data_IF_379066386146
#
_entry.id   IF_379066386146
#
_cell.length_a   1.000
_cell.length_b   1.000
_cell.length_c   1.000
_cell.angle_alpha   90.00
_cell.angle_beta   90.00
_cell.angle_gamma   90.00
#
_symmetry.space_group_name_H-M   'P 1'
#
loop_
_entity.id
_entity.type
_entity.pdbx_description
1 polymer ?
#
# COMPACT_ATOMS: atom_id res chain seq x y z
N UNK A 1 -7.49 6.89 10.09
CA UNK A 1 -6.38 5.67 10.38
C UNK A 1 -4.93 6.21 11.23
N UNK A 2 -4.07 7.20 11.12
CA UNK A 2 -3.45 7.63 11.88
C UNK A 2 -3.81 7.90 13.05
N UNK A 3 -4.90 8.61 13.22
CA UNK A 3 -6.00 9.05 14.41
C UNK A 3 -6.41 7.80 15.47
N UNK A 4 -6.95 7.13 14.67
CA UNK A 4 -7.21 6.13 15.35
C UNK A 4 -6.59 5.47 15.80
N UNK A 5 -5.00 5.17 15.08
CA UNK A 5 -4.20 4.52 15.45
C UNK A 5 -3.70 4.88 16.89
N UNK A 6 -3.43 6.29 17.03
CA UNK A 6 -3.42 7.11 18.35
C UNK A 6 -4.46 7.14 19.14
N UNK A 7 -5.30 7.15 18.89
CA UNK A 7 -6.74 7.04 19.83
C UNK A 7 -7.03 6.09 20.44
N UNK A 8 -6.20 4.72 20.01
CA UNK A 8 -6.76 2.84 20.96
C UNK A 8 -5.67 3.17 21.99
N UNK A 9 -5.65 2.87 23.28
CA UNK A 9 -4.35 2.76 24.29
C UNK A 9 -4.10 1.22 24.05
N UNK A 10 -4.51 0.55 23.13
CA UNK A 10 -4.15 -0.84 23.23
C UNK A 10 -2.79 -1.15 21.84
N UNK A 11 -2.94 0.14 21.16
CA UNK A 11 -1.26 0.41 20.37
C UNK A 11 -0.52 1.54 20.67
N UNK A 12 0.78 0.90 20.55
CA UNK A 12 1.65 1.94 20.68
C UNK A 12 2.17 2.25 19.06
N UNK A 13 2.28 3.53 18.75
CA UNK A 13 2.79 4.16 18.10
C UNK A 13 4.04 4.89 17.58
N UNK A 14 5.26 3.94 17.24
CA UNK A 14 6.95 4.38 17.30
C UNK A 14 6.96 5.50 16.59
N UNK A 15 6.74 5.60 15.34
CA UNK A 15 6.65 6.77 14.43
C UNK A 15 5.63 6.84 13.64
N UNK A 16 5.10 7.87 13.31
CA UNK A 16 4.15 8.28 12.54
C UNK A 16 4.90 10.38 11.17
N UNK A 17 4.31 9.53 10.59
CA UNK A 17 4.42 10.82 9.59
C UNK A 17 3.13 11.27 8.60
N UNK A 18 2.77 12.42 9.03
CA UNK A 18 1.98 13.42 8.25
C UNK A 18 2.58 14.23 7.57
N UNK A 19 3.01 14.56 6.45
CA UNK A 19 4.00 15.32 5.53
C UNK A 19 3.45 16.87 5.69
N UNK A 20 4.05 18.18 6.49
CA UNK A 20 3.51 19.26 7.09
C UNK A 20 3.26 20.38 5.76
N UNK A 21 2.80 20.72 6.30
CA UNK A 21 1.97 22.19 4.87
C UNK A 21 3.24 22.99 4.57
N UNK A 22 4.89 22.69 4.72
CA UNK A 22 5.38 23.94 5.25
C UNK A 22 6.85 23.53 4.25
N UNK A 23 6.39 23.62 2.82
CA UNK A 23 7.26 23.31 1.76
C UNK A 23 7.30 24.44 1.14
N UNK A 24 7.86 25.65 0.93
CA UNK A 24 7.32 26.67 0.09
C UNK A 24 8.51 26.04 -1.46
N UNK A 25 7.06 26.17 -2.01
CA UNK A 25 7.01 25.99 -3.30
C UNK A 25 6.91 24.40 -4.07
N UNK A 26 6.14 23.74 -2.78
CA UNK A 26 5.66 22.22 -2.77
C UNK A 26 4.28 21.78 -3.63
N UNK A 27 3.41 21.29 -4.05
CA UNK A 27 2.73 20.79 -4.54
C UNK A 27 1.77 20.83 -3.81
N UNK A 28 1.32 21.31 -2.32
CA UNK A 28 1.20 21.20 -0.99
C UNK A 28 -0.31 22.14 -1.18
N UNK A 29 -1.62 21.71 -0.80
CA UNK A 29 -2.80 22.44 -0.96
C UNK A 29 -3.63 22.51 -2.26
N UNK A 30 -2.43 22.86 -3.58
CA UNK A 30 -3.54 22.06 -4.49
C UNK A 30 -4.52 21.11 -5.37
N UNK A 31 -5.93 21.47 -5.53
CA UNK A 31 -6.54 20.44 -5.68
C UNK A 31 -6.35 19.01 -5.96
N UNK A 32 -6.31 18.09 -5.99
CA UNK A 32 -6.31 17.14 -6.66
C UNK A 32 -6.10 17.04 -7.95
N UNK A 33 -7.80 17.40 -8.53
CA UNK A 33 -7.56 17.80 -9.66
C UNK A 33 -6.53 18.55 -10.59
N UNK A 34 -6.11 19.59 -9.86
CA UNK A 34 -5.18 20.42 -10.36
C UNK A 34 -3.34 19.41 -10.78
N UNK A 35 -3.40 19.07 -9.71
CA UNK A 35 -2.58 17.66 -9.34
C UNK A 35 -2.61 16.77 -10.65
N UNK A 36 -3.37 16.27 -10.58
CA UNK A 36 -4.18 15.58 -11.97
C UNK A 36 -3.82 15.51 -13.08
N UNK A 37 -4.12 17.17 -13.45
CA UNK A 37 -4.45 17.93 -14.69
C UNK A 37 -3.01 17.76 -15.44
N UNK A 38 -1.78 18.28 -14.35
CA UNK A 38 -0.51 18.49 -14.08
C UNK A 38 0.04 17.40 -14.91
N UNK A 39 0.06 15.90 -13.68
CA UNK A 39 0.31 14.78 -14.19
C UNK A 39 -0.13 14.43 -15.85
N UNK A 40 -1.15 14.36 -15.71
CA UNK A 40 -1.63 13.95 -17.24
C UNK A 40 -1.12 15.03 -18.14
N UNK A 41 -0.73 16.45 -18.24
CA UNK A 41 0.16 16.74 -18.98
C UNK A 41 1.38 16.62 -19.16
N UNK A 42 2.11 16.27 -18.44
CA UNK A 42 3.54 15.36 -17.87
C UNK A 42 3.38 14.34 -18.35
N UNK A 43 2.55 13.47 -17.99
CA UNK A 43 2.21 11.89 -19.01
C UNK A 43 2.08 12.02 -20.62
N UNK A 44 1.39 13.07 -21.09
CA UNK A 44 1.34 12.90 -22.50
C UNK A 44 2.51 14.20 -22.91
N UNK A 45 3.49 14.43 -22.58
CA UNK A 45 4.79 14.63 -22.85
C UNK A 45 5.87 13.66 -23.31
N UNK A 46 5.67 12.30 -22.16
CA UNK A 46 6.48 10.56 -22.26
C UNK A 46 6.65 10.34 -23.26
N UNK A 47 7.21 10.42 -24.05
CA UNK A 47 7.03 8.58 -25.27
C UNK A 47 6.55 7.44 -24.52
N UNK A 48 7.04 6.88 -23.31
CA UNK A 48 7.41 6.12 -22.33
C UNK A 48 6.34 5.51 -21.78
N UNK A 49 4.86 6.52 -21.79
CA UNK A 49 3.58 6.48 -20.88
C UNK A 49 2.58 7.10 -22.21
N UNK A 50 2.73 6.79 -23.34
CA UNK A 50 2.30 6.68 -24.38
C UNK A 50 1.19 5.87 -24.27
N UNK A 51 -0.50 6.22 -24.13
CA UNK A 51 -1.33 5.76 -24.15
C UNK A 51 -1.72 4.45 -22.79
N UNK A 52 -0.80 5.73 -21.60
CA UNK A 52 -1.40 5.30 -19.81
C UNK A 52 -2.59 6.12 -19.86
N UNK A 53 -3.55 5.36 -18.90
CA UNK A 53 -4.88 6.18 -18.72
C UNK A 53 -4.47 6.01 -17.21
N UNK A 54 -4.57 7.84 -16.57
CA UNK A 54 -4.79 7.78 -15.34
C UNK A 54 -6.46 7.95 -14.84
N UNK A 55 -6.53 6.67 -13.63
CA UNK A 55 -8.23 6.50 -13.35
C UNK A 55 -8.35 8.18 -12.57
N UNK A 56 -9.58 8.80 -13.20
CA UNK A 56 -10.38 9.76 -12.42
C UNK A 56 -10.79 9.52 -10.78
N UNK A 57 -10.86 8.18 -10.81
CA UNK A 57 -11.49 7.81 -8.89
C UNK A 57 -9.86 8.51 -8.15
N UNK A 58 -9.04 8.28 -8.89
CA UNK A 58 -7.49 8.67 -7.61
C UNK A 58 -7.97 9.80 -7.30
N UNK A 59 -8.68 10.94 -8.30
CA UNK A 59 -9.00 11.92 -7.48
C UNK A 59 -9.48 12.57 -6.45
N UNK A 60 -10.64 11.33 -5.98
CA UNK A 60 -11.42 11.04 -5.28
C UNK A 60 -10.90 10.38 -3.43
N UNK A 61 -9.83 9.45 -4.31
CA UNK A 61 -9.47 8.75 -2.83
C UNK A 61 -7.70 9.06 -2.85
N UNK A 62 -7.02 9.86 -3.80
CA UNK A 62 -5.67 10.08 -3.13
C UNK A 62 -5.25 10.89 -2.48
N UNK A 63 -4.10 10.46 -1.69
CA UNK A 63 -3.71 11.36 -0.79
C UNK A 63 -3.69 13.14 -0.97
N UNK A 64 -3.54 14.10 0.29
CA UNK A 64 -4.02 15.37 -0.08
C UNK A 64 -2.40 15.95 0.43
N UNK A 65 -2.09 14.73 1.07
CA UNK A 65 -0.29 15.38 1.75
C UNK A 65 0.61 14.34 1.15
N UNK A 66 1.57 14.94 1.53
CA UNK A 66 3.04 14.33 0.01
C UNK A 66 3.59 12.99 0.58
N UNK A 67 2.85 13.05 1.81
CA UNK A 67 3.24 11.56 2.88
C UNK A 67 2.39 11.52 3.71
N UNK A 68 2.01 10.02 3.88
CA UNK A 68 1.64 9.69 5.39
C UNK A 68 2.11 8.33 5.69
N UNK A 69 2.47 7.96 6.87
CA UNK A 69 2.93 6.77 7.02
C UNK A 69 3.02 6.40 8.66
N UNK A 70 3.36 5.37 9.28
CA UNK A 70 3.03 5.19 10.77
C UNK A 70 3.68 3.73 10.64
N UNK A 71 4.40 2.94 11.85
CA UNK A 71 4.97 2.31 12.36
C UNK A 71 4.27 1.96 13.62
N UNK A 72 3.96 0.82 14.06
CA UNK A 72 2.84 0.63 15.47
C UNK A 72 3.23 -0.70 15.74
N UNK A 73 2.68 -1.24 16.80
CA UNK A 73 2.46 -2.37 17.47
C UNK A 73 1.57 -2.43 18.76
N UNK A 74 0.57 -3.61 18.75
CA UNK A 74 0.12 -3.77 20.12
C UNK A 74 1.10 -3.64 21.21
N UNK A 75 0.07 -3.27 22.59
CA UNK A 75 0.60 -2.78 24.20
C UNK A 75 0.83 -3.66 24.05
N UNK A 76 1.66 -3.96 25.65
CA UNK A 76 2.78 -5.25 26.06
C UNK A 76 0.89 -5.67 27.01
N UNK A 77 0.84 -7.02 26.81
CA UNK A 77 -0.25 -7.87 27.26
C UNK A 77 -0.67 -8.60 26.07
N UNK A 78 -1.11 -7.53 25.03
CA UNK A 78 -2.03 -8.40 24.16
C UNK A 78 -1.28 -8.68 22.96
N UNK A 79 -1.27 -10.35 22.41
CA UNK A 79 -1.72 -10.86 21.03
C UNK A 79 -0.33 -10.12 20.48
N UNK A 80 0.85 -10.49 20.04
CA UNK A 80 1.65 -9.81 19.14
C UNK A 80 1.22 -9.33 18.01
N UNK A 81 0.88 -8.21 17.51
CA UNK A 81 0.69 -7.71 16.20
C UNK A 81 1.66 -6.32 15.85
N UNK A 82 1.90 -5.75 14.76
CA UNK A 82 2.45 -4.74 14.12
C UNK A 82 2.27 -4.53 12.69
N UNK A 83 2.41 -3.20 12.64
CA UNK A 83 2.03 -2.85 11.02
C UNK A 83 3.03 -1.52 10.98
N UNK A 84 2.98 -1.32 9.52
CA UNK A 84 3.97 -0.41 8.85
C UNK A 84 3.03 0.10 7.74
N UNK A 85 3.39 1.24 7.34
CA UNK A 85 2.78 1.65 5.72
C UNK A 85 3.22 3.04 6.11
N UNK A 86 4.04 3.62 4.74
CA UNK A 86 4.35 4.85 4.38
C UNK A 86 3.93 5.25 2.58
N UNK A 87 3.04 5.51 2.88
CA UNK A 87 2.42 6.39 1.49
C UNK A 87 2.96 7.82 1.09
N UNK A 88 3.92 7.59 -0.19
CA UNK A 88 3.63 8.92 -0.80
C UNK A 88 2.48 9.20 -1.39
N UNK A 89 2.54 10.94 -2.00
CA UNK A 89 1.41 11.09 -2.80
C UNK A 89 1.32 10.70 -3.90
N UNK A 90 -0.02 9.82 -4.37
CA UNK A 90 0.18 9.39 -5.39
C UNK A 90 1.18 9.84 -6.83
N UNK A 91 0.22 11.01 -7.13
CA UNK A 91 1.08 11.78 -8.16
C UNK A 91 3.14 11.64 -8.34
N UNK A 92 2.98 11.96 -6.80
CA UNK A 92 4.57 12.14 -6.94
C UNK A 92 5.25 10.75 -6.97
N UNK A 93 4.68 9.77 -6.57
CA UNK A 93 4.97 8.04 -6.95
C UNK A 93 5.34 7.73 -8.41
N UNK A 94 3.99 8.44 -9.30
CA UNK A 94 4.34 7.76 -10.11
C UNK A 94 5.78 8.22 -11.34
N UNK A 95 5.98 9.59 -10.60
CA UNK A 95 7.70 9.94 -11.43
C UNK A 95 8.75 9.98 -10.32
N UNK A 96 8.70 8.81 -9.47
CA UNK A 96 9.70 8.48 -8.95
C UNK A 96 10.50 7.63 -9.40
N UNK A 97 11.83 6.90 -9.24
CA UNK A 97 12.87 6.25 -9.68
C UNK A 97 11.99 4.78 -9.29
N UNK A 98 11.99 3.81 -10.28
CA UNK A 98 11.16 2.73 -9.94
C UNK A 98 12.26 1.95 -8.69
N UNK A 99 11.39 1.19 -8.30
CA UNK A 99 12.07 0.29 -7.07
C UNK A 99 13.26 -0.74 -7.44
N UNK A 100 14.42 -0.55 -6.95
CA UNK A 100 15.78 -1.14 -7.09
C UNK A 100 14.77 -3.01 -6.72
N UNK A 101 15.14 -3.76 -7.89
CA UNK A 101 14.86 -5.57 -7.78
C UNK A 101 16.50 -6.24 -7.48
N UNK A 102 17.27 -5.44 -6.39
CA UNK A 102 18.56 -5.89 -6.23
C UNK A 102 18.15 -6.73 -4.77
N UNK A 103 18.31 -7.99 -4.65
CA UNK A 103 18.01 -9.02 -3.43
C UNK A 103 15.95 -9.73 -3.60
N UNK A 104 15.52 -8.98 -4.93
CA UNK A 104 14.29 -9.73 -5.13
C UNK A 104 14.29 -10.71 -6.11
N UNK A 105 13.46 -11.74 -5.43
CA UNK A 105 13.07 -12.79 -6.78
C UNK A 105 12.81 -12.40 -7.52
N UNK A 106 12.61 -13.53 -9.27
CA UNK A 106 11.97 -12.89 -10.08
C UNK A 106 10.66 -13.53 -10.22
N UNK A 107 9.65 -12.18 -10.73
CA UNK A 107 8.34 -12.06 -10.86
C UNK A 107 7.83 -13.60 -11.39
N UNK A 108 7.04 -13.71 -10.96
CA UNK A 108 6.11 -15.30 -11.49
C UNK A 108 5.29 -14.48 -12.33
N UNK A 109 5.56 -14.04 -13.89
CA UNK A 109 5.40 -13.16 -14.94
C UNK A 109 6.12 -12.16 -15.62
N UNK A 110 6.40 -11.86 -16.17
CA UNK A 110 7.13 -10.66 -17.34
C UNK A 110 7.02 -9.20 -16.66
N UNK A 111 6.85 -9.08 -15.82
CA UNK A 111 6.58 -7.79 -15.45
C UNK A 111 7.67 -7.18 -15.10
N UNK A 112 8.07 -5.60 -16.16
CA UNK A 112 9.35 -4.78 -16.28
C UNK A 112 9.44 -3.95 -15.04
N UNK A 113 10.36 -4.06 -14.42
CA UNK A 113 10.61 -3.81 -13.18
C UNK A 113 10.32 -1.53 -13.50
N UNK A 114 11.14 -1.20 -14.78
CA UNK A 114 10.55 -0.03 -15.13
C UNK A 114 9.45 0.56 -14.95
N UNK A 115 8.80 -0.12 -15.04
CA UNK A 115 7.11 0.13 -14.99
C UNK A 115 6.45 0.21 -13.95
N UNK A 116 7.32 -0.08 -12.68
CA UNK A 116 6.64 -0.54 -11.75
C UNK A 116 6.91 1.27 -10.82
N UNK A 117 6.09 1.50 -9.99
CA UNK A 117 5.80 2.99 -9.41
C UNK A 117 5.84 2.68 -7.55
N UNK A 118 6.77 2.41 -6.65
CA UNK A 118 6.33 2.70 -5.20
C UNK A 118 5.13 3.51 -4.47
N UNK A 119 4.30 2.83 -3.94
CA UNK A 119 3.09 3.61 -3.45
C UNK A 119 2.83 3.18 -2.04
N UNK A 120 3.77 2.25 -1.24
CA UNK A 120 3.50 1.71 -0.15
C UNK A 120 5.04 1.05 0.19
N UNK A 121 5.36 1.03 1.06
CA UNK A 121 7.10 0.35 1.79
C UNK A 121 6.66 0.56 3.23
N UNK A 122 8.14 -0.37 3.71
CA UNK A 122 8.55 -0.21 5.22
C UNK A 122 9.75 0.27 5.64
N UNK A 123 10.20 1.06 5.25
CA UNK A 123 11.30 1.90 5.70
C UNK A 123 11.72 1.30 6.78
N UNK A 124 11.50 1.35 8.02
CA UNK A 124 11.61 1.23 9.18
C UNK A 124 11.98 -0.57 10.15
N UNK A 125 11.04 -1.34 9.85
CA UNK A 125 11.03 -2.62 9.56
C UNK A 125 12.26 -3.23 9.07
N UNK A 126 12.45 -2.95 7.70
CA UNK A 126 13.22 -3.48 6.65
C UNK A 126 12.73 -4.91 6.14
N UNK A 127 11.52 -4.64 6.26
CA UNK A 127 10.76 -6.34 5.35
C UNK A 127 11.02 -6.37 3.93
N UNK A 128 11.36 -5.19 2.96
CA UNK A 128 11.88 -5.31 1.64
C UNK A 128 10.33 -5.95 1.20
N UNK A 129 9.36 -5.86 1.87
CA UNK A 129 8.07 -5.79 1.11
C UNK A 129 7.85 -4.41 0.82
N UNK A 130 7.06 -4.24 -0.71
CA UNK A 130 6.53 -2.58 -0.82
C UNK A 130 5.64 -2.91 -1.96
N UNK A 131 4.53 -2.36 -1.89
CA UNK A 131 3.61 -2.27 -2.91
C UNK A 131 3.99 -0.85 -4.33
N UNK A 132 3.70 -1.57 -5.01
CA UNK A 132 3.93 -0.41 -6.24
C UNK A 132 2.46 -0.35 -7.68
N UNK A 133 2.69 0.73 -7.64
CA UNK A 133 1.33 0.90 -8.85
C UNK A 133 2.45 0.46 -10.37
N UNK A 134 1.60 -0.26 -11.32
CA UNK A 134 2.35 -0.18 -12.37
C UNK A 134 1.73 0.32 -13.57
N UNK A 135 2.92 1.01 -14.09
CA UNK A 135 2.58 2.19 -14.95
C UNK A 135 2.53 1.53 -16.63
N UNK A 136 1.80 0.89 -17.13
CA UNK A 136 1.32 0.58 -18.39
C UNK A 136 0.46 1.24 -19.05
N UNK A 137 0.63 0.62 -20.62
CA UNK A 137 -0.13 1.72 -21.72
C UNK A 137 -1.60 0.43 -21.75
N UNK A 138 -2.67 1.42 -22.27
CA UNK A 138 -3.91 0.35 -22.03
C UNK A 138 -4.45 0.09 -21.25
N UNK A 139 -4.10 -0.19 -20.36
CA UNK A 139 -4.65 -0.71 -19.06
C UNK A 139 -5.36 0.81 -17.59
N UNK A 140 -6.61 0.34 -17.70
CA UNK A 140 -7.75 1.43 -16.26
C UNK A 140 -8.18 0.32 -15.93
N UNK A 141 -8.34 0.07 -14.34
CA UNK A 141 -7.51 0.90 -13.29
C UNK A 141 -5.73 0.77 -13.53
N UNK A 142 -5.17 1.04 -13.22
CA UNK A 142 -3.51 1.00 -13.14
C UNK A 142 -3.90 -0.53 -12.31
N UNK A 143 -2.93 -1.46 -12.25
CA UNK A 143 -2.67 -2.45 -11.69
C UNK A 143 -1.71 -2.51 -10.43
N UNK A 144 -2.50 -2.69 -9.24
CA UNK A 144 -1.02 -2.41 -7.95
C UNK A 144 -0.46 -4.27 -7.63
N UNK A 145 0.51 -3.88 -7.41
CA UNK A 145 1.55 -4.99 -7.07
C UNK A 145 2.30 -5.28 -6.13
N UNK A 146 2.68 -6.15 -5.28
CA UNK A 146 3.29 -6.27 -3.98
C UNK A 146 4.72 -6.80 -3.99
N UNK A 147 5.75 -6.41 -4.21
CA UNK A 147 7.20 -7.10 -4.16
C UNK A 147 6.94 -8.18 -2.77
N UNK A 148 7.41 -9.30 -3.02
CA UNK A 148 7.65 -10.53 -2.14
C UNK A 148 9.30 -10.55 -2.39
N UNK A 149 10.33 -9.96 -1.37
CA UNK A 149 11.71 -10.05 -1.47
C UNK A 149 11.82 -11.88 -2.32
N UNK A 150 11.62 -12.82 -1.94
CA UNK A 150 11.86 -14.29 -1.89
C UNK A 150 11.60 -14.73 -3.44
N UNK A 151 10.20 -13.95 -3.78
CA UNK A 151 9.36 -14.56 -4.94
C UNK A 151 9.29 -13.11 -6.18
N UNK A 152 9.60 -12.06 -5.92
CA UNK A 152 9.46 -10.91 -6.60
C UNK A 152 8.06 -10.43 -6.82
N UNK A 153 7.78 -9.46 -7.34
CA UNK A 153 6.38 -9.04 -7.57
C UNK A 153 5.03 -9.40 -7.83
N UNK A 154 3.40 -9.75 -7.40
CA UNK A 154 2.48 -10.25 -7.65
C UNK A 154 1.54 -9.19 -7.54
N UNK A 155 0.81 -9.51 -8.73
CA UNK A 155 -0.51 -8.78 -9.22
C UNK A 155 -1.63 -8.81 -8.09
N UNK A 156 -2.05 -7.68 -7.31
CA UNK A 156 -3.03 -8.05 -6.59
C UNK A 156 -4.49 -7.84 -7.49
N UNK A 157 -5.95 -8.33 -6.33
CA UNK A 157 -7.13 -7.66 -7.29
C UNK A 157 -7.49 -6.41 -7.06
N UNK A 158 -6.64 -5.25 -6.22
CA UNK A 158 -7.00 -3.89 -5.87
C UNK A 158 -6.53 -3.30 -6.58
N UNK A 159 -7.54 -1.79 -7.51
CA UNK A 159 -6.96 -0.72 -7.66
C UNK A 159 -6.22 0.03 -6.44
N UNK A 160 -5.80 1.36 -6.97
CA UNK A 160 -5.08 2.32 -5.83
C UNK A 160 -6.31 2.65 -4.44
N UNK A 161 -7.73 3.04 -5.44
CA UNK A 161 -8.92 3.68 -4.11
C UNK A 161 -9.14 2.08 -3.39
N UNK A 162 -8.86 0.91 -3.49
CA UNK A 162 -9.15 0.00 -3.11
C UNK A 162 -8.12 -0.78 -1.93
N UNK A 163 -6.91 -0.35 -2.45
CA UNK A 163 -5.85 -0.35 -1.58
C UNK A 163 -5.33 0.43 -0.47
N UNK A 164 -6.15 2.14 -0.80
CA UNK A 164 -6.11 2.79 0.33
C UNK A 164 -7.22 2.48 1.45
N UNK A 165 -8.64 1.52 0.78
CA UNK A 165 -9.58 1.27 1.86
C UNK A 165 -9.42 0.16 2.48
N UNK A 166 -8.33 -0.89 1.81
CA UNK A 166 -7.83 -2.02 2.33
C UNK A 166 -6.76 -1.46 3.67
N UNK A 167 -5.46 -1.04 3.07
CA UNK A 167 -4.80 -0.62 3.99
C UNK A 167 -5.44 0.88 5.01
N UNK A 168 -6.53 1.17 5.11
CA UNK A 168 -7.51 1.88 6.20
C UNK A 168 -7.62 1.45 7.18
N UNK A 169 -8.35 -0.19 6.93
CA UNK A 169 -9.05 -1.56 7.63
C UNK A 169 -8.32 -2.02 8.25
N UNK A 170 -6.64 -2.27 7.44
CA UNK A 170 -5.73 -3.15 7.84
C UNK A 170 -4.72 -2.69 8.97
N UNK A 171 -4.99 -0.76 8.59
CA UNK A 171 -3.69 -0.17 9.60
C UNK A 171 -2.68 -0.66 8.79
N UNK A 172 -2.30 -1.23 8.32
CA UNK A 172 -0.79 -1.60 7.61
C UNK A 172 -0.58 -2.71 8.36
N UNK A 173 -1.23 -3.39 9.00
CA UNK A 173 -0.20 -4.63 9.41
C UNK A 173 0.13 -5.55 8.71
N UNK A 174 1.61 -6.08 9.57
CA UNK A 174 2.06 -7.20 8.27
C UNK A 174 1.36 -7.92 7.10
N UNK A 175 1.67 -8.11 6.06
CA UNK A 175 1.07 -9.28 5.21
C UNK A 175 -0.18 -9.08 4.79
N UNK A 176 -0.67 -8.07 5.81
CA UNK A 176 -2.67 -7.81 5.48
C UNK A 176 -2.31 -7.74 3.38
N UNK A 177 -1.82 -7.42 2.24
CA UNK A 177 -1.55 -7.37 1.09
C UNK A 177 -1.84 -8.52 0.29
N UNK A 178 -1.55 -9.87 1.22
CA UNK A 178 -1.60 -10.94 0.62
C UNK A 178 -3.11 -11.55 0.63
N UNK A 179 -4.17 -11.06 1.48
CA UNK A 179 -5.29 -11.11 0.97
C UNK A 179 -5.81 -10.68 -0.02
N UNK A 180 -4.91 -10.37 -1.09
CA UNK A 180 -5.61 -9.32 -2.21
C UNK A 180 -4.86 -9.81 -3.53
N UNK A 181 -3.51 -10.58 -3.08
CA UNK A 181 -2.75 -11.18 -4.01
C UNK A 181 -2.91 -12.77 -4.46
N UNK A 182 -2.86 -12.85 -5.46
CA UNK A 182 -3.01 -14.75 -6.24
C UNK A 182 -1.79 -15.02 -5.88
N UNK A 183 -1.75 -15.74 -4.29
CA UNK A 183 -0.95 -16.62 -3.68
C UNK A 183 -1.74 -17.28 -2.63
N UNK A 184 -0.93 -18.67 -2.93
CA UNK A 184 -1.23 -19.36 -2.02
C UNK A 184 -0.64 -19.29 -0.66
N UNK A 185 -1.64 -19.30 0.40
CA UNK A 185 -1.38 -19.08 1.71
C UNK A 185 -0.70 -20.65 2.48
N UNK A 186 -1.37 -21.87 1.82
CA UNK A 186 -1.20 -22.82 2.43
C UNK A 186 0.58 -23.03 2.37
N UNK A 187 1.42 -22.46 1.52
CA UNK A 187 2.83 -22.31 1.21
C UNK A 187 3.89 -21.82 2.71
N UNK A 188 4.49 -22.92 2.91
CA UNK A 188 5.51 -22.76 3.81
C UNK A 188 5.62 -21.00 4.01
N UNK A 189 6.23 -20.14 3.30
CA UNK A 189 6.99 -19.19 3.54
C UNK A 189 5.82 -18.35 4.01
N UNK A 190 4.70 -18.76 3.63
CA UNK A 190 3.29 -18.23 4.35
C UNK A 190 2.77 -18.18 5.78
N UNK A 191 3.01 -19.03 6.44
CA UNK A 191 2.76 -19.66 7.71
C UNK A 191 2.91 -18.15 8.96
N UNK A 192 3.98 -17.18 8.68
CA UNK A 192 3.98 -16.08 9.59
C UNK A 192 3.27 -15.24 9.59
N UNK A 193 2.80 -14.86 7.98
CA UNK A 193 1.57 -13.69 7.83
C UNK A 193 0.84 -14.43 7.92
N UNK A 194 0.16 -15.60 7.60
CA UNK A 194 -1.15 -16.33 8.18
C UNK A 194 -1.52 -16.22 9.64
N UNK A 195 -0.43 -16.15 10.38
CA UNK A 195 -0.83 -15.92 11.66
C UNK A 195 -0.52 -14.90 12.33
N UNK A 196 0.06 -13.70 11.31
CA UNK A 196 -0.47 -12.36 11.77
C UNK A 196 -1.73 -11.64 11.19
N UNK A 197 -2.18 -12.45 10.03
CA UNK A 197 -3.44 -12.26 9.50
C UNK A 197 -4.56 -12.67 10.54
N UNK A 198 -4.42 -13.87 11.46
CA UNK A 198 -5.48 -14.36 11.89
C UNK A 198 -5.50 -13.73 13.50
N UNK A 199 -4.37 -13.38 14.19
CA UNK A 199 -3.89 -12.28 15.22
C UNK A 199 -4.99 -10.79 14.68
N UNK A 200 -4.60 -10.65 13.69
CA UNK A 200 -5.05 -9.06 13.23
C UNK A 200 -6.76 -9.20 13.03
N UNK A 201 -7.12 -10.40 12.85
CA UNK A 201 -8.52 -11.06 12.40
C UNK A 201 -9.45 -10.84 14.19
N UNK A 202 -8.65 -11.45 14.63
CA UNK A 202 -8.71 -11.59 16.12
C UNK A 202 -8.75 -10.58 17.22
N UNK A 203 -8.20 -9.66 16.70
CA UNK A 203 -7.72 -8.39 17.57
C UNK A 203 -8.97 -7.47 17.13
N UNK A 204 -8.51 -6.68 15.57
CA UNK A 204 -9.20 -5.44 15.18
C UNK A 204 -10.64 -5.32 15.27
N UNK A 205 -11.23 -6.21 15.27
CA UNK A 205 -12.91 -6.15 15.50
C UNK A 205 -13.42 -5.67 16.97
N UNK A 206 -12.04 -5.74 18.36
CA UNK A 206 -12.49 -5.65 19.54
C UNK A 206 -11.88 -3.64 19.45
N UNK A 207 -10.82 -3.68 18.53
CA UNK A 207 -10.15 -2.71 19.03
C UNK A 207 -10.64 -1.08 17.89
N UNK A 208 -10.87 -2.02 16.59
CA UNK A 208 -11.63 -0.65 16.09
C UNK A 208 -12.87 -1.14 15.49
N UNK A 209 -13.91 -0.97 16.29
CA UNK A 209 -15.09 -1.76 15.86
C UNK A 209 -16.06 -1.31 14.35
N UNK A 210 -15.87 0.11 14.38
CA UNK A 210 -16.44 0.62 13.05
C UNK A 210 -16.36 -0.05 11.86
N UNK A 211 -15.20 -0.74 11.28
CA UNK A 211 -14.75 -1.32 10.50
C UNK A 211 -15.32 -2.78 10.21
N UNK A 212 -15.59 -3.17 8.75
CA UNK A 212 -16.17 -4.71 8.73
C UNK A 212 -15.15 -5.52 8.27
N UNK A 213 -15.06 -6.19 8.95
CA UNK A 213 -13.65 -7.06 9.01
C UNK A 213 -14.11 -8.63 8.48
N UNK A 214 -15.40 -8.98 8.41
CA UNK A 214 -15.84 -10.14 7.47
C UNK A 214 -15.06 -10.57 5.98
N UNK A 215 -15.22 -9.43 5.39
CA UNK A 215 -14.60 -9.81 4.20
C UNK A 215 -12.96 -9.97 4.14
N UNK A 216 -12.54 -9.74 4.81
CA UNK A 216 -11.13 -9.97 5.13
C UNK A 216 -10.86 -11.51 5.61
N UNK A 217 -11.94 -11.43 6.91
CA UNK A 217 -11.89 -13.31 7.29
C UNK A 217 -12.07 -14.53 6.04
N UNK A 218 -13.24 -13.79 5.10
CA UNK A 218 -13.58 -14.21 3.92
C UNK A 218 -12.41 -14.96 2.73
N UNK A 219 -11.56 -14.08 2.99
CA UNK A 219 -10.33 -14.08 1.90
C UNK A 219 -9.21 -14.44 2.75
N UNK A 220 -8.87 -14.34 3.68
CA UNK A 220 -8.43 -15.51 4.14
C UNK A 220 -8.47 -16.96 3.90
N UNK A 221 -9.69 -17.13 4.38
CA UNK A 221 -10.27 -18.59 4.35
C UNK A 221 -10.06 -19.38 2.93
N UNK A 222 -10.62 -18.35 1.73
CA UNK A 222 -10.38 -18.62 0.86
C UNK A 222 -8.64 -18.71 0.42
N UNK A 223 -7.89 -18.85 0.77
CA UNK A 223 -6.54 -18.84 0.16
C UNK A 223 -5.87 -19.71 0.89
N UNK A 224 -6.37 -20.23 2.02
CA UNK A 224 -5.50 -21.30 2.76
C UNK A 224 -5.95 -22.56 1.97
#
# INVERSE_FOLDING_TARGET
MIEELRSCDSIVVFDDLVGAEDLEGGNLGRPLSEQAAEVRAIAQSKPEWAGVTLDPDIERCGLRFPEIGSHWATAKGLPRLSGEFRLPMFYDALFAVPPSTAGHGSAAGAVDPAQLREIDGHPQSGSGLLAAVRVQPHTSPLEIWVSIPETGPRKTDLDYCGYLDALLITKGAYGWQFLFTDVSLADDPFHHVVSNMEVMLGLFPELFPEHDYAPLAERLEARR
#
